data_IF_479760413019
#
_entry.id   IF_479760413019
#
_cell.length_a   1.000
_cell.length_b   1.000
_cell.length_c   1.000
_cell.angle_alpha   90.00
_cell.angle_beta   90.00
_cell.angle_gamma   90.00
#
_symmetry.space_group_name_H-M   'P 1'
#
loop_
_entity.id
_entity.type
_entity.pdbx_description
1 polymer ?
#
# COMPACT_ATOMS: atom_id res chain seq x y z
N UNK A 1 23.39 -17.06 21.91
CA UNK A 1 23.43 -17.96 22.96
C UNK A 1 22.16 -19.11 23.22
N UNK A 2 21.62 -20.26 23.43
CA UNK A 2 20.71 -20.38 23.29
C UNK A 2 19.99 -20.28 24.51
N UNK A 3 18.74 -19.87 24.76
CA UNK A 3 17.54 -19.32 26.28
C UNK A 3 17.41 -21.29 26.85
N UNK A 4 17.42 -21.12 27.69
CA UNK A 4 16.99 -22.13 28.83
C UNK A 4 15.78 -21.55 29.42
N UNK A 5 15.05 -20.19 28.82
CA UNK A 5 13.61 -20.11 29.15
C UNK A 5 12.79 -19.14 27.80
N UNK A 6 11.49 -20.05 28.09
CA UNK A 6 10.81 -18.78 26.94
C UNK A 6 10.36 -17.63 28.00
N UNK A 7 10.57 -16.85 27.09
CA UNK A 7 10.10 -15.04 27.51
C UNK A 7 9.16 -14.69 26.50
N UNK A 8 8.40 -14.14 26.37
CA UNK A 8 7.55 -13.47 25.45
C UNK A 8 7.87 -12.79 24.53
N UNK A 9 9.01 -11.58 24.59
CA UNK A 9 10.12 -10.89 24.19
C UNK A 9 10.62 -11.35 22.66
N UNK A 10 11.04 -12.86 23.19
CA UNK A 10 11.60 -13.89 22.51
C UNK A 10 10.45 -14.72 21.55
N UNK A 11 8.88 -14.16 21.60
CA UNK A 11 8.25 -14.97 20.68
C UNK A 11 8.11 -14.48 19.46
N UNK A 12 8.05 -15.39 18.44
CA UNK A 12 8.09 -15.24 17.17
C UNK A 12 6.85 -15.80 16.68
N UNK A 13 5.91 -14.91 15.86
CA UNK A 13 4.40 -14.79 15.30
C UNK A 13 5.00 -15.47 13.32
N UNK A 14 4.63 -16.22 12.95
CA UNK A 14 5.12 -16.76 11.96
C UNK A 14 3.43 -17.31 11.38
N UNK A 15 2.85 -16.80 10.20
CA UNK A 15 1.70 -16.65 9.21
C UNK A 15 1.70 -17.18 8.02
N UNK A 16 1.26 -17.92 7.32
CA UNK A 16 0.86 -18.40 5.68
C UNK A 16 -0.48 -18.14 5.69
N UNK A 17 -0.77 -17.60 4.58
CA UNK A 17 -2.27 -17.91 3.52
C UNK A 17 -2.20 -19.65 3.08
N UNK A 18 -3.48 -20.06 3.45
CA UNK A 18 -3.43 -21.54 3.35
C UNK A 18 -4.13 -21.77 1.58
N UNK A 19 -3.73 -22.58 0.90
CA UNK A 19 -4.56 -23.51 0.18
C UNK A 19 -5.74 -23.36 -0.31
N UNK A 20 -6.22 -24.17 0.93
CA UNK A 20 -7.29 -25.14 1.07
C UNK A 20 -7.17 -24.60 2.66
N UNK A 21 -8.88 -25.08 2.87
CA UNK A 21 -9.12 -24.87 4.51
C UNK A 21 -8.34 -25.92 5.37
N UNK A 22 -7.76 -25.80 6.78
CA UNK A 22 -6.93 -26.57 7.75
C UNK A 22 -6.06 -27.01 7.06
N UNK A 23 -5.36 -26.66 5.72
CA UNK A 23 -4.26 -27.17 4.82
C UNK A 23 -3.21 -26.50 5.52
N UNK A 24 -1.78 -26.25 6.10
CA UNK A 24 -0.73 -25.53 6.21
C UNK A 24 0.09 -25.50 5.17
N UNK A 25 0.30 -25.01 4.75
CA UNK A 25 1.14 -24.62 3.88
C UNK A 25 2.96 -25.07 4.01
N UNK A 26 3.33 -25.99 3.04
CA UNK A 26 4.78 -26.07 3.29
C UNK A 26 5.82 -25.11 3.63
N UNK A 27 5.56 -23.71 2.66
CA UNK A 27 6.20 -22.46 2.98
C UNK A 27 5.79 -21.53 2.71
N UNK A 28 6.65 -20.24 2.29
CA UNK A 28 6.00 -18.74 2.18
C UNK A 28 5.57 -18.69 3.41
N UNK A 29 5.95 -18.84 4.80
CA UNK A 29 5.55 -18.20 5.84
C UNK A 29 6.25 -16.59 6.22
N UNK A 30 5.98 -15.90 6.58
CA UNK A 30 6.06 -14.52 7.29
C UNK A 30 6.00 -14.05 8.75
N UNK A 31 7.25 -13.59 8.73
CA UNK A 31 6.97 -12.82 10.53
C UNK A 31 6.25 -11.42 10.16
N UNK A 32 5.23 -11.80 11.14
CA UNK A 32 4.21 -10.80 11.80
C UNK A 32 4.80 -10.31 12.97
N UNK A 33 4.87 -9.00 13.26
CA UNK A 33 5.16 -8.59 14.70
C UNK A 33 3.67 -8.67 15.41
N UNK A 34 3.57 -8.69 17.02
CA UNK A 34 2.40 -8.76 17.73
C UNK A 34 3.04 -8.14 19.00
N UNK A 35 1.88 -8.07 19.89
CA UNK A 35 2.31 -7.23 21.24
C UNK A 35 1.71 -8.24 22.05
N UNK A 36 0.76 -9.27 21.82
CA UNK A 36 0.68 -10.27 22.57
C UNK A 36 -0.87 -10.89 21.75
N UNK A 37 -0.66 -12.48 22.18
CA UNK A 37 -1.48 -13.16 21.71
C UNK A 37 -2.03 -14.37 22.58
N UNK A 38 -3.61 -14.79 23.00
CA UNK A 38 -3.99 -16.09 23.57
C UNK A 38 -4.34 -16.58 23.09
N UNK A 39 -4.35 -17.03 21.57
CA UNK A 39 -4.82 -17.56 20.82
C UNK A 39 -4.28 -19.20 21.07
N UNK A 40 -5.63 -19.67 21.06
CA UNK A 40 -5.03 -21.47 21.60
C UNK A 40 -6.18 -22.52 21.14
N UNK A 41 -6.18 -23.94 21.33
CA UNK A 41 -6.65 -24.87 20.95
C UNK A 41 -7.32 -24.69 22.96
N UNK A 42 -8.80 -25.19 22.73
CA UNK A 42 -9.64 -25.15 23.56
C UNK A 42 -10.58 -26.73 23.03
N UNK A 43 -10.76 -27.32 24.10
CA UNK A 43 -11.56 -28.54 24.06
C UNK A 43 -12.70 -28.18 25.10
N UNK A 44 -13.61 -28.07 24.98
CA UNK A 44 -14.95 -27.86 25.78
C UNK A 44 -15.78 -29.36 26.31
N UNK A 45 -15.74 -29.26 27.68
CA UNK A 45 -16.59 -30.61 28.01
C UNK A 45 -17.92 -30.86 28.03
N UNK A 46 -18.68 -31.52 27.26
CA UNK A 46 -19.87 -31.52 27.21
C UNK A 46 -20.97 -33.40 27.57
N UNK A 47 -21.48 -32.97 27.05
CA UNK A 47 -22.35 -34.54 27.18
C UNK A 47 -22.33 -35.58 26.09
N UNK A 48 -22.16 -36.74 26.27
CA UNK A 48 -21.93 -38.04 25.43
C UNK A 48 -23.15 -37.59 24.62
N UNK A 49 -24.01 -37.73 23.40
CA UNK A 49 -25.14 -37.78 22.86
C UNK A 49 -25.97 -39.30 22.71
N UNK A 50 -24.64 -40.40 22.58
CA UNK A 50 -24.95 -41.55 22.61
C UNK A 50 -25.39 -42.99 23.54
N UNK A 51 -24.84 -41.99 25.14
CA UNK A 51 -24.42 -43.30 25.92
C UNK A 51 -25.26 -41.70 27.94
N UNK A 52 -25.30 -42.20 28.51
CA UNK A 52 -25.71 -41.55 29.63
C UNK A 52 -27.26 -41.69 30.04
N UNK A 53 -28.07 -42.28 29.70
CA UNK A 53 -29.77 -41.83 29.99
C UNK A 53 -30.28 -42.70 31.47
N UNK A 54 -28.93 -43.86 31.52
CA UNK A 54 -29.39 -44.21 33.28
C UNK A 54 -28.94 -43.32 34.40
N UNK A 55 -29.12 -44.31 35.35
CA UNK A 55 -28.79 -44.24 36.95
C UNK A 55 -27.65 -43.88 37.66
N UNK A 56 -26.85 -43.49 36.59
CA UNK A 56 -25.56 -42.88 37.29
C UNK A 56 -25.05 -41.81 36.95
N UNK A 57 -24.64 -40.79 37.11
CA UNK A 57 -24.07 -39.51 36.45
C UNK A 57 -23.20 -40.15 35.42
N UNK A 58 -23.09 -39.02 34.34
CA UNK A 58 -22.42 -39.86 33.20
C UNK A 58 -21.44 -38.59 33.54
N UNK A 59 -20.09 -39.20 32.92
CA UNK A 59 -18.80 -38.26 32.48
C UNK A 59 -18.55 -37.77 31.86
N UNK A 60 -18.11 -36.44 31.79
CA UNK A 60 -18.42 -35.52 30.79
C UNK A 60 -17.30 -36.08 29.59
N UNK A 61 -18.27 -35.65 28.16
CA UNK A 61 -17.62 -36.07 26.96
C UNK A 61 -17.00 -35.15 26.55
N UNK A 62 -15.72 -35.28 25.27
CA UNK A 62 -14.77 -34.24 25.08
C UNK A 62 -14.92 -33.81 23.77
N UNK A 63 -15.57 -32.47 24.01
CA UNK A 63 -16.46 -31.42 22.54
C UNK A 63 -15.32 -31.72 21.15
N UNK A 64 -15.19 -30.95 20.15
CA UNK A 64 -14.72 -30.44 19.10
C UNK A 64 -13.36 -29.67 19.31
N UNK A 65 -12.36 -29.55 19.39
CA UNK A 65 -10.97 -28.63 19.54
C UNK A 65 -11.66 -27.96 18.48
N UNK A 66 -11.52 -26.84 19.03
CA UNK A 66 -11.73 -25.30 18.73
C UNK A 66 -10.65 -24.44 18.77
N UNK A 67 -9.98 -23.59 18.06
CA UNK A 67 -8.69 -22.86 18.43
C UNK A 67 -9.35 -21.41 18.50
N UNK A 68 -9.70 -20.71 19.65
CA UNK A 68 -9.83 -19.41 20.13
C UNK A 68 -9.06 -18.64 20.39
N UNK A 69 -9.38 -17.39 20.89
CA UNK A 69 -8.68 -16.51 21.23
C UNK A 69 -8.46 -15.10 20.14
N UNK A 70 -7.37 -14.15 20.34
CA UNK A 70 -7.18 -12.75 20.18
C UNK A 70 -5.40 -12.57 19.71
N UNK A 71 -5.44 -11.89 18.77
CA UNK A 71 -4.15 -11.16 18.55
C UNK A 71 -3.90 -9.93 18.70
N UNK A 72 -3.40 -9.13 19.50
CA UNK A 72 -2.81 -7.66 19.55
C UNK A 72 -2.11 -7.27 18.68
N UNK A 73 -2.27 -6.76 17.71
CA UNK A 73 -1.56 -6.21 16.59
C UNK A 73 -1.09 -4.92 16.71
N UNK A 74 0.46 -4.24 16.03
CA UNK A 74 0.26 -2.98 16.07
C UNK A 74 0.06 -3.00 14.27
N UNK A 75 0.18 -1.39 14.72
CA UNK A 75 -0.43 -0.44 13.19
C UNK A 75 1.21 -0.49 12.51
N UNK A 76 1.03 -1.12 11.69
CA UNK A 76 2.82 -1.15 10.29
C UNK A 76 2.45 -1.64 9.38
N UNK A 77 3.53 -0.51 8.51
CA UNK A 77 3.20 -0.88 6.94
C UNK A 77 3.33 -2.20 6.42
N UNK A 78 3.98 -3.12 7.10
CA UNK A 78 4.25 -4.53 6.50
C UNK A 78 3.30 -5.41 7.05
N UNK A 79 2.41 -5.31 8.32
CA UNK A 79 1.59 -6.32 8.64
C UNK A 79 0.08 -5.99 8.53
N UNK A 80 -0.24 -4.88 8.74
CA UNK A 80 -1.56 -4.12 8.79
C UNK A 80 -2.79 -4.86 7.53
N UNK A 81 -1.98 -4.82 6.12
CA UNK A 81 -2.63 -4.87 5.10
C UNK A 81 -2.95 -6.74 4.81
N UNK A 82 -2.02 -7.42 5.94
CA UNK A 82 -2.64 -8.92 5.69
C UNK A 82 -3.55 -8.82 6.94
N UNK A 83 -3.62 -8.66 8.21
CA UNK A 83 -4.40 -8.48 9.19
C UNK A 83 -6.33 -8.16 8.53
N UNK A 84 -5.71 -7.20 7.67
CA UNK A 84 -7.19 -6.48 6.57
C UNK A 84 -7.21 -7.88 5.77
N UNK A 85 -6.56 -8.26 5.28
CA UNK A 85 -6.79 -9.44 4.46
C UNK A 85 -7.56 -11.12 5.02
N UNK A 86 -6.76 -10.95 6.10
CA UNK A 86 -7.95 -12.36 7.27
C UNK A 86 -8.50 -11.73 7.28
N UNK A 87 -9.22 -10.40 7.38
CA UNK A 87 -10.65 -10.02 8.13
C UNK A 87 -11.91 -9.64 7.04
N UNK A 88 -11.29 -8.94 6.47
CA UNK A 88 -12.43 -8.55 4.94
C UNK A 88 -12.03 -9.52 3.82
N UNK A 89 -11.41 -10.27 3.52
CA UNK A 89 -11.07 -10.97 2.22
C UNK A 89 -10.00 -10.24 1.83
N UNK A 90 -9.64 -10.86 0.21
CA UNK A 90 -8.85 -10.30 -0.68
C UNK A 90 -9.02 -8.77 -1.29
N UNK A 91 -7.99 -7.95 -1.11
CA UNK A 91 -8.35 -7.08 -1.51
C UNK A 91 -8.44 -6.45 -3.11
N UNK A 92 -9.41 -5.57 -3.30
CA UNK A 92 -8.94 -5.01 -4.77
C UNK A 92 -7.80 -3.78 -5.34
N UNK A 93 -6.91 -4.52 -5.96
CA UNK A 93 -5.83 -3.99 -5.85
C UNK A 93 -5.53 -3.31 -6.78
N UNK A 94 -5.35 -1.98 -6.84
CA UNK A 94 -5.11 -1.35 -8.45
C UNK A 94 -4.26 -0.67 -8.55
N UNK A 95 -3.06 -0.27 -9.73
CA UNK A 95 -2.11 0.34 -9.15
C UNK A 95 -2.77 1.99 -9.69
N UNK A 96 -1.68 3.38 -8.41
CA UNK A 96 -2.02 4.64 -8.99
C UNK A 96 -0.85 4.87 -10.01
N UNK A 97 -1.20 6.15 -10.27
CA UNK A 97 -0.01 7.09 -10.86
C UNK A 97 0.34 8.29 -10.15
N UNK A 98 1.54 8.35 -10.47
CA UNK A 98 2.44 9.32 -9.73
C UNK A 98 1.90 10.50 -10.33
N UNK A 99 1.41 11.71 -9.77
CA UNK A 99 1.32 13.11 -9.96
C UNK A 99 2.24 14.52 -8.90
N UNK A 100 2.30 15.21 -9.60
CA UNK A 100 2.45 16.40 -8.89
C UNK A 100 2.36 17.91 -9.67
N UNK A 101 2.72 18.92 -9.73
CA UNK A 101 2.23 20.02 -10.65
C UNK A 101 3.46 21.36 -9.91
N UNK A 102 3.56 22.27 -10.93
CA UNK A 102 4.19 23.10 -10.67
C UNK A 102 2.84 24.57 -10.51
N UNK A 103 3.32 25.27 -9.35
CA UNK A 103 2.42 26.65 -8.63
C UNK A 103 2.96 27.78 -9.27
N UNK A 104 2.29 28.62 -10.38
CA UNK A 104 2.78 29.85 -10.51
C UNK A 104 2.18 31.09 -9.60
N UNK A 105 3.07 31.56 -8.72
CA UNK A 105 2.38 32.90 -8.12
C UNK A 105 2.56 34.33 -8.96
N UNK A 106 2.51 34.26 -10.32
CA UNK A 106 2.49 35.27 -11.13
C UNK A 106 3.16 34.93 -12.85
N UNK A 107 2.80 36.13 -13.89
CA UNK A 107 2.95 35.19 -15.08
C UNK A 107 4.78 35.04 -15.59
N UNK A 108 5.52 33.78 -16.09
CA UNK A 108 6.38 33.63 -15.97
C UNK A 108 7.73 34.90 -16.98
N UNK A 109 8.87 35.06 -16.52
CA UNK A 109 9.23 36.18 -17.00
C UNK A 109 9.79 35.60 -18.60
N UNK A 110 10.02 36.76 -19.34
CA UNK A 110 10.40 35.76 -20.93
C UNK A 110 11.53 35.28 -20.88
N UNK A 111 12.29 34.28 -21.65
CA UNK A 111 13.08 33.00 -21.38
C UNK A 111 13.20 32.61 -19.84
N UNK A 112 11.98 32.79 -19.06
CA UNK A 112 12.58 31.58 -17.81
C UNK A 112 11.95 30.42 -18.13
N UNK A 113 12.31 28.89 -17.71
CA UNK A 113 11.88 27.69 -17.95
C UNK A 113 11.76 27.12 -16.52
N UNK A 114 11.09 25.95 -17.27
CA UNK A 114 10.81 24.68 -16.51
C UNK A 114 11.76 23.75 -16.68
N UNK A 115 11.56 22.71 -16.25
CA UNK A 115 12.53 21.58 -16.34
C UNK A 115 11.83 20.02 -16.02
N UNK A 116 11.40 19.08 -16.98
CA UNK A 116 10.62 18.06 -16.68
C UNK A 116 11.49 16.75 -16.96
N UNK A 117 11.60 16.19 -16.35
CA UNK A 117 12.59 14.83 -16.54
C UNK A 117 14.20 14.84 -17.33
N UNK A 118 14.72 16.19 -16.99
CA UNK A 118 15.70 16.87 -17.87
C UNK A 118 15.98 17.75 -18.77
N UNK A 119 14.23 17.31 -19.58
CA UNK A 119 14.03 18.72 -20.95
C UNK A 119 14.02 19.74 -20.17
N UNK A 120 14.98 21.01 -21.08
CA UNK A 120 14.39 22.74 -20.70
C UNK A 120 12.89 22.83 -21.63
N UNK A 121 12.02 23.42 -21.12
CA UNK A 121 10.61 24.43 -21.56
C UNK A 121 11.05 25.73 -21.27
N UNK A 122 10.70 26.27 -22.26
CA UNK A 122 11.26 28.19 -22.19
C UNK A 122 9.71 28.58 -22.38
N UNK A 123 9.28 30.01 -21.70
CA UNK A 123 8.82 30.44 -21.56
C UNK A 123 8.78 31.80 -22.88
N UNK A 124 7.92 32.22 -23.87
CA UNK A 124 8.24 33.15 -25.10
C UNK A 124 7.44 34.27 -25.33
N UNK A 125 7.85 35.33 -25.09
CA UNK A 125 7.17 36.44 -26.18
C UNK A 125 6.65 36.51 -27.18
N UNK A 126 7.72 35.79 -28.41
CA UNK A 126 7.41 35.53 -29.35
C UNK A 126 6.53 34.14 -29.70
N UNK A 127 6.72 33.96 -31.32
CA UNK A 127 5.91 32.95 -31.82
C UNK A 127 7.19 31.91 -31.21
N UNK A 128 6.61 31.04 -30.66
CA UNK A 128 7.13 29.40 -30.13
C UNK A 128 7.82 28.63 -30.40
N UNK A 129 9.09 27.75 -30.91
CA UNK A 129 9.47 26.97 -31.66
C UNK A 129 9.49 25.72 -30.82
N UNK A 130 10.13 24.82 -31.11
CA UNK A 130 10.12 23.25 -29.97
C UNK A 130 10.68 23.77 -28.60
N UNK A 131 9.94 22.99 -27.95
CA UNK A 131 9.93 22.88 -25.82
C UNK A 131 9.98 24.56 -25.74
N UNK A 132 8.85 25.24 -26.41
CA UNK A 132 8.88 26.61 -25.69
C UNK A 132 6.98 26.79 -25.99
N UNK A 133 6.34 27.94 -25.11
CA UNK A 133 5.44 28.17 -24.82
C UNK A 133 5.31 29.61 -24.78
N UNK A 134 4.26 30.30 -25.83
CA UNK A 134 4.19 31.56 -25.76
C UNK A 134 3.66 31.82 -24.60
N UNK A 135 3.66 33.32 -23.96
CA UNK A 135 3.26 33.81 -22.58
C UNK A 135 1.76 34.03 -23.33
N UNK A 136 0.79 34.46 -22.55
CA UNK A 136 -0.29 34.88 -22.90
C UNK A 136 -0.32 36.33 -22.65
N UNK A 137 -2.06 37.04 -22.68
CA UNK A 137 -1.92 37.86 -22.06
C UNK A 137 -2.49 37.93 -20.50
N UNK A 138 -2.54 37.12 -20.08
CA UNK A 138 -2.81 36.29 -18.54
C UNK A 138 -2.13 34.72 -18.31
N UNK A 139 -2.27 35.09 -16.96
CA UNK A 139 -1.56 33.66 -16.35
C UNK A 139 -2.26 32.24 -16.92
N UNK A 140 -3.72 32.25 -16.47
CA UNK A 140 -4.53 31.20 -17.05
C UNK A 140 -4.27 31.06 -18.52
N UNK A 141 -4.12 31.86 -19.51
CA UNK A 141 -3.85 32.23 -21.18
C UNK A 141 -2.82 31.35 -21.26
N UNK A 142 -1.75 31.97 -20.64
CA UNK A 142 -0.21 30.92 -20.24
C UNK A 142 -0.37 29.25 -20.06
N UNK A 143 -0.65 29.11 -18.81
CA UNK A 143 -1.13 27.58 -18.25
C UNK A 143 -1.95 26.71 -18.97
N UNK A 144 -2.80 27.70 -20.18
CA UNK A 144 -3.84 27.02 -21.02
C UNK A 144 -2.81 26.79 -22.32
N UNK A 145 -2.22 27.30 -22.46
CA UNK A 145 -0.87 27.29 -23.56
C UNK A 145 -0.25 26.24 -23.33
N UNK A 146 0.55 26.27 -22.47
CA UNK A 146 1.33 25.40 -21.81
C UNK A 146 1.17 23.88 -21.86
N UNK A 147 -0.09 23.64 -21.13
CA UNK A 147 -0.37 22.90 -21.20
C UNK A 147 -1.11 21.61 -22.45
N UNK A 148 -1.44 22.40 -23.67
CA UNK A 148 -1.81 22.24 -24.98
C UNK A 148 -0.48 22.04 -25.44
N UNK A 149 0.75 22.73 -25.19
CA UNK A 149 1.99 22.59 -26.12
C UNK A 149 2.86 21.32 -25.29
N UNK A 150 2.81 21.21 -24.58
CA UNK A 150 3.06 20.03 -23.58
C UNK A 150 2.63 18.79 -23.97
N UNK A 151 1.45 18.64 -24.04
CA UNK A 151 0.32 17.43 -24.48
C UNK A 151 0.73 16.96 -26.01
N UNK A 152 1.19 18.32 -26.39
CA UNK A 152 1.17 18.19 -28.21
C UNK A 152 2.77 17.90 -28.81
N UNK A 153 3.66 17.98 -27.41
CA UNK A 153 5.00 17.59 -27.73
C UNK A 153 5.77 16.02 -27.95
N UNK A 154 6.34 16.04 -28.82
CA UNK A 154 6.94 14.91 -29.47
C UNK A 154 8.35 14.09 -28.60
N UNK A 155 8.54 15.58 -27.93
CA UNK A 155 9.76 14.28 -26.56
C UNK A 155 8.73 13.57 -26.21
N UNK A 156 10.57 12.48 -25.80
CA UNK A 156 9.45 11.30 -25.54
C UNK A 156 9.95 11.07 -23.67
N UNK A 157 10.42 12.26 -23.41
CA UNK A 157 10.45 12.37 -21.67
C UNK A 157 9.23 13.13 -21.57
N UNK A 158 8.38 14.09 -22.08
CA UNK A 158 7.45 15.10 -22.33
C UNK A 158 5.99 13.99 -22.37
N UNK A 159 6.48 13.49 -23.50
CA UNK A 159 4.82 12.19 -23.58
C UNK A 159 4.92 11.25 -22.44
N UNK A 160 5.30 11.31 -21.48
CA UNK A 160 5.19 10.47 -20.40
C UNK A 160 4.31 10.82 -19.65
N UNK A 161 3.83 12.04 -19.57
CA UNK A 161 2.68 12.10 -18.81
C UNK A 161 1.69 13.58 -19.80
N UNK A 162 0.46 13.18 -18.68
CA UNK A 162 -0.71 13.90 -19.01
C UNK A 162 -0.45 15.45 -18.06
N UNK A 163 -0.52 16.94 -18.72
CA UNK A 163 -0.73 17.92 -18.49
C UNK A 163 -1.88 18.85 -18.38
N UNK A 164 -2.47 19.22 -17.51
CA UNK A 164 -3.70 20.15 -17.30
C UNK A 164 -3.52 21.52 -16.62
N UNK A 165 -3.74 22.06 -16.96
CA UNK A 165 -3.83 23.63 -16.39
C UNK A 165 -5.27 24.17 -15.84
N UNK A 166 -4.65 24.07 -14.68
CA UNK A 166 -5.94 24.17 -13.20
C UNK A 166 -5.55 25.91 -13.06
N UNK A 167 -6.65 26.97 -13.87
CA UNK A 167 -6.91 28.32 -13.65
C UNK A 167 -7.08 28.33 -12.60
N UNK A 168 -7.74 27.44 -11.65
CA UNK A 168 -8.39 28.08 -10.20
C UNK A 168 -7.38 28.27 -9.16
N UNK A 169 -6.19 27.17 -9.10
CA UNK A 169 -5.21 27.22 -8.16
C UNK A 169 -3.95 27.87 -8.70
N UNK A 170 -3.70 28.43 -9.88
CA UNK A 170 -2.94 28.96 -10.63
C UNK A 170 -1.83 27.66 -10.76
N UNK A 171 -2.09 26.55 -11.47
CA UNK A 171 -1.01 25.47 -11.80
C UNK A 171 -0.86 24.42 -12.90
N UNK A 172 0.32 23.67 -13.31
CA UNK A 172 0.20 23.26 -14.02
C UNK A 172 0.39 21.99 -13.57
N UNK A 173 -0.84 21.35 -13.22
CA UNK A 173 -1.16 19.85 -12.70
C UNK A 173 -0.22 18.51 -13.47
N UNK A 174 0.24 17.53 -13.13
CA UNK A 174 0.92 16.44 -14.01
C UNK A 174 0.94 15.32 -13.70
N UNK A 175 0.28 14.46 -14.39
CA UNK A 175 0.02 13.10 -14.04
C UNK A 175 0.98 12.17 -15.15
N UNK A 176 1.73 11.43 -14.26
CA UNK A 176 2.50 10.23 -15.16
C UNK A 176 1.67 9.19 -15.47
N UNK A 177 1.96 9.10 -17.37
CA UNK A 177 0.54 8.23 -17.75
C UNK A 177 0.53 6.63 -17.30
N UNK A 178 1.78 6.31 -17.23
CA UNK A 178 2.12 4.86 -16.71
C UNK A 178 1.97 4.91 -14.99
N UNK A 179 0.95 3.86 -14.66
CA UNK A 179 0.46 3.63 -13.11
C UNK A 179 1.74 2.58 -12.54
N UNK A 180 1.86 2.63 -11.21
CA UNK A 180 2.79 2.21 -10.47
C UNK A 180 4.31 3.15 -10.17
N UNK A 181 5.12 2.62 -9.65
CA UNK A 181 6.02 2.93 -8.91
C UNK A 181 7.16 3.88 -10.06
N UNK A 182 7.24 4.01 -11.20
CA UNK A 182 7.66 4.22 -12.53
C UNK A 182 7.99 5.74 -12.54
N UNK A 183 6.61 6.14 -12.63
CA UNK A 183 6.32 7.68 -12.46
C UNK A 183 7.41 9.08 -11.76
N UNK A 184 7.55 7.64 -10.44
CA UNK A 184 8.43 8.43 -8.80
C UNK A 184 9.33 9.32 -9.35
N UNK A 185 10.12 8.56 -10.57
CA UNK A 185 11.72 9.39 -10.50
C UNK A 185 11.44 10.19 -11.62
N UNK A 186 10.07 10.98 -12.32
CA UNK A 186 10.05 11.77 -13.19
C UNK A 186 10.79 13.09 -12.27
N UNK A 187 11.58 14.17 -12.78
CA UNK A 187 12.10 15.41 -11.82
C UNK A 187 11.16 16.02 -12.31
N UNK A 188 11.01 17.68 -11.88
CA UNK A 188 10.32 18.83 -11.75
C UNK A 188 11.28 19.67 -10.98
N UNK A 189 11.29 20.87 -12.25
CA UNK A 189 11.96 21.77 -11.71
C UNK A 189 11.43 23.28 -12.12
N UNK A 190 11.84 24.42 -11.91
CA UNK A 190 11.29 25.56 -12.22
C UNK A 190 12.29 26.77 -11.99
N UNK A 191 12.62 27.76 -12.54
CA UNK A 191 13.84 28.28 -12.50
C UNK A 191 13.48 29.57 -11.93
N UNK A 192 14.13 30.19 -11.01
CA UNK A 192 13.77 31.06 -10.51
C UNK A 192 12.97 32.52 -10.78
N UNK A 193 12.99 32.50 -11.87
CA UNK A 193 12.14 33.88 -12.83
C UNK A 193 11.06 33.29 -13.60
N UNK A 194 11.24 31.75 -13.23
CA UNK A 194 9.32 31.15 -14.54
C UNK A 194 8.48 31.98 -12.89
N UNK A 195 8.52 32.38 -11.80
CA UNK A 195 7.75 32.65 -10.52
C UNK A 195 6.76 31.09 -10.24
N UNK A 196 7.30 30.06 -10.88
CA UNK A 196 7.28 28.13 -10.91
C UNK A 196 7.81 27.94 -9.53
N UNK A 197 6.92 27.23 -8.54
CA UNK A 197 7.05 26.71 -7.37
C UNK A 197 6.55 24.81 -7.44
N UNK A 198 7.52 24.05 -7.50
CA UNK A 198 7.53 22.59 -7.83
C UNK A 198 6.92 21.98 -6.84
N UNK A 199 5.65 21.04 -6.64
CA UNK A 199 5.39 20.41 -5.59
C UNK A 199 6.35 19.61 -5.04
N UNK A 200 7.36 18.70 -5.59
CA UNK A 200 8.04 17.79 -4.92
C UNK A 200 9.56 17.93 -6.02
N UNK A 201 10.83 17.30 -5.84
CA UNK A 201 11.43 17.49 -6.61
C UNK A 201 10.90 16.10 -8.11
N UNK A 202 10.39 15.75 -7.50
CA UNK A 202 9.85 14.35 -8.18
C UNK A 202 8.39 14.07 -8.32
N UNK A 203 7.71 13.76 -8.93
CA UNK A 203 6.35 13.35 -9.16
C UNK A 203 6.08 12.01 -8.12
N UNK A 204 5.32 11.83 -7.11
CA UNK A 204 4.65 11.25 -6.14
C UNK A 204 3.20 10.91 -6.13
N UNK A 205 3.86 9.81 -5.46
CA UNK A 205 1.91 8.91 -5.39
C UNK A 205 1.79 8.01 -6.20
N UNK A 206 2.80 7.73 -6.92
CA UNK A 206 3.03 6.11 -8.03
C UNK A 206 2.97 5.13 -6.89
N UNK A 207 1.69 4.09 -6.96
CA UNK A 207 2.56 2.95 -6.32
C UNK A 207 1.25 1.89 -6.47
N UNK A 208 0.69 1.70 -5.14
CA UNK A 208 -0.99 0.48 -5.45
C UNK A 208 -1.30 1.06 -4.54
N UNK A 209 -3.13 1.60 -4.37
CA UNK A 209 -4.10 1.76 -4.12
C UNK A 209 -4.70 -0.04 -3.45
N UNK A 210 -4.99 0.09 -1.87
CA UNK A 210 -5.59 -1.71 -1.93
C UNK A 210 -7.05 -1.12 -1.40
N UNK A 211 -7.93 -1.79 -1.36
CA UNK A 211 -9.54 -1.36 -1.35
C UNK A 211 -10.12 -2.94 -0.44
N UNK A 212 -10.40 -2.82 0.74
CA UNK A 212 -11.37 -4.20 1.51
C UNK A 212 -12.41 -3.99 1.41
N UNK A 213 -13.30 -4.76 0.99
CA UNK A 213 -15.32 -4.48 0.88
C UNK A 213 -15.47 -4.80 2.40
N UNK A 214 -16.55 -4.98 3.24
CA UNK A 214 -16.47 -5.91 4.22
C UNK A 214 -17.85 -6.45 3.25
N UNK A 215 -18.05 -7.51 4.00
CA UNK A 215 -19.54 -8.49 3.37
C UNK A 215 -19.08 -9.65 2.30
N UNK A 216 -17.93 -9.92 1.88
CA UNK A 216 -17.64 -10.98 1.43
C UNK A 216 -17.94 -12.05 2.29
N UNK A 217 -18.50 -13.36 1.45
CA UNK A 217 -18.69 -14.75 2.03
C UNK A 217 -17.05 -15.40 1.39
N UNK A 218 -16.15 -15.02 0.92
CA UNK A 218 -15.20 -15.68 0.76
C UNK A 218 -13.55 -14.83 2.02
N UNK A 219 -13.46 -15.33 3.15
CA UNK A 219 -12.70 -15.01 3.84
C UNK A 219 -11.53 -15.98 3.75
N UNK A 220 -10.27 -15.97 3.32
CA UNK A 220 -8.79 -16.55 3.11
C UNK A 220 -8.69 -17.11 4.46
N UNK A 221 -8.37 -18.39 4.67
CA UNK A 221 -7.73 -19.36 5.90
C UNK A 221 -6.42 -18.75 5.49
N UNK A 222 -5.81 -19.03 7.09
CA UNK A 222 -4.64 -19.14 7.24
C UNK A 222 -3.94 -19.76 8.29
N UNK A 223 -2.75 -20.43 8.27
CA UNK A 223 -1.69 -21.31 9.36
C UNK A 223 -1.25 -19.63 10.21
N UNK A 224 -1.51 -19.87 11.49
CA UNK A 224 -0.43 -19.48 12.16
C UNK A 224 0.28 -20.28 13.07
N UNK A 225 1.93 -19.82 13.30
CA UNK A 225 2.43 -20.73 14.45
C UNK A 225 3.05 -19.74 15.22
N UNK A 226 2.90 -19.76 16.64
CA UNK A 226 3.44 -18.98 18.02
C UNK A 226 4.39 -19.67 18.37
N UNK A 227 5.88 -19.32 18.27
CA UNK A 227 6.85 -20.51 19.31
C UNK A 227 8.61 -19.59 19.63
N UNK A 228 9.22 -19.74 20.05
CA UNK A 228 9.84 -19.63 20.39
C UNK A 228 11.24 -20.26 20.08
N UNK A 229 11.84 -19.65 19.08
CA UNK A 229 12.88 -19.96 18.08
C UNK A 229 14.53 -20.00 18.90
N UNK A 230 14.36 -19.18 19.57
CA UNK A 230 15.61 -18.72 20.13
C UNK A 230 16.08 -20.09 21.64
N UNK A 231 15.37 -21.03 21.71
CA UNK A 231 14.97 -22.28 23.06
C UNK A 231 16.01 -23.05 22.52
N UNK A 232 16.78 -23.85 23.15
CA UNK A 232 17.72 -24.73 22.76
C UNK A 232 17.05 -26.06 22.36
N UNK A 233 15.59 -26.11 22.45
CA UNK A 233 14.79 -26.96 22.26
C UNK A 233 13.38 -26.24 21.71
N UNK A 234 13.53 -25.69 20.15
CA UNK A 234 12.35 -24.70 19.68
C UNK A 234 11.39 -25.42 20.19
N UNK A 235 10.48 -25.00 20.52
CA UNK A 235 8.71 -24.99 20.32
C UNK A 235 7.89 -23.86 19.93
N UNK A 236 7.06 -24.21 19.28
CA UNK A 236 6.05 -23.96 18.09
C UNK A 236 4.61 -24.41 18.47
N UNK A 237 3.94 -23.42 18.30
CA UNK A 237 2.08 -23.75 18.51
C UNK A 237 1.91 -23.27 16.71
N UNK A 238 0.82 -24.26 16.15
CA UNK A 238 0.42 -24.17 15.24
C UNK A 238 -1.42 -24.04 15.35
N UNK A 239 -1.74 -23.03 14.43
CA UNK A 239 -2.77 -23.14 14.59
C UNK A 239 -3.58 -22.99 12.95
N UNK A 240 -4.72 -23.92 12.49
CA UNK A 240 -4.89 -23.91 11.00
C UNK A 240 -6.07 -23.71 10.78
N UNK A 241 -6.55 -23.26 9.68
CA UNK A 241 -7.87 -22.92 9.43
C UNK A 241 -8.28 -21.32 9.60
N UNK A 242 -9.82 -21.76 9.60
CA UNK A 242 -10.47 -19.62 10.08
C UNK A 242 -11.21 -19.69 11.15
#
# INVERSE_FOLDING_TARGET
MPKVRAYGADATLLACRETGYGVAPLSSYRSLDFKSCDLSAEQPLGDDPLLGRGRNAQDPYRGLITDEGRIEIPLDLRGSGFWLTGLFGDPATVQTKASGHIAFSDQPAANSTIVLSGVSWMFVTGTPTANQTQIGASLDATLTALASDLDASVDAEISKCTYTADTTDDRLEIEFDAAGITGNVFTLAASANSNGTTSAATLTGGGYQHEWLSGGDDIPSFTFEIGHPQLTTPAFFRHSGR
#
